data_IF_316471722465
#
_entry.id   IF_316471722465
#
_cell.length_a   1.000
_cell.length_b   1.000
_cell.length_c   1.000
_cell.angle_alpha   90.00
_cell.angle_beta   90.00
_cell.angle_gamma   90.00
#
_symmetry.space_group_name_H-M   'P 1'
#
loop_
_entity.id
_entity.type
_entity.pdbx_description
1 polymer ?
#
# COMPACT_ATOMS: atom_id res chain seq x y z
N UNK A 1 47.32 41.34 -68.76
CA UNK A 1 47.86 40.89 -67.99
C UNK A 1 47.58 40.79 -66.45
N UNK A 2 46.66 41.88 -65.79
CA UNK A 2 46.53 41.79 -64.43
C UNK A 2 45.41 40.91 -63.81
N UNK A 3 44.59 40.27 -64.75
CA UNK A 3 43.46 39.61 -64.27
C UNK A 3 43.86 38.01 -64.38
N UNK A 4 45.51 37.51 -65.02
CA UNK A 4 45.46 36.64 -64.93
C UNK A 4 46.35 36.48 -63.57
N UNK A 5 47.03 37.29 -63.00
CA UNK A 5 47.37 37.23 -61.59
C UNK A 5 46.10 37.14 -60.29
N UNK A 6 45.16 37.27 -60.68
CA UNK A 6 44.14 37.37 -59.73
C UNK A 6 43.85 35.67 -59.43
N UNK A 7 43.55 35.24 -60.58
CA UNK A 7 42.93 33.96 -60.96
C UNK A 7 44.46 32.93 -60.07
N UNK A 8 45.36 33.24 -60.14
CA UNK A 8 46.31 32.51 -59.72
C UNK A 8 46.76 32.46 -58.23
N UNK A 9 46.39 33.86 -58.17
CA UNK A 9 46.25 33.78 -56.46
C UNK A 9 45.05 33.69 -56.07
N UNK A 10 43.91 33.58 -56.53
CA UNK A 10 42.92 32.95 -56.02
C UNK A 10 42.73 31.47 -56.12
N UNK A 11 43.63 30.97 -56.81
CA UNK A 11 44.21 29.30 -56.91
C UNK A 11 44.91 28.83 -56.05
N UNK A 12 45.80 29.68 -55.87
CA UNK A 12 46.90 29.22 -54.31
C UNK A 12 46.21 29.41 -53.31
N UNK A 13 45.32 30.44 -52.83
CA UNK A 13 44.58 30.62 -51.55
C UNK A 13 43.76 29.33 -51.82
N UNK A 14 42.70 28.93 -53.06
CA UNK A 14 41.88 27.29 -52.85
C UNK A 14 43.29 26.31 -52.16
N UNK A 15 44.54 26.11 -53.28
CA UNK A 15 45.42 25.12 -52.55
C UNK A 15 45.81 25.07 -51.78
N UNK A 16 45.77 26.06 -50.82
CA UNK A 16 46.08 26.47 -48.97
C UNK A 16 48.02 26.95 -49.42
N UNK A 17 48.35 27.07 -50.31
CA UNK A 17 49.83 27.79 -50.79
C UNK A 17 49.91 28.93 -50.53
N UNK A 18 48.79 30.19 -50.21
CA UNK A 18 48.83 31.37 -50.07
C UNK A 18 48.37 31.83 -48.91
N UNK A 19 47.97 32.76 -47.72
CA UNK A 19 46.94 33.33 -47.28
C UNK A 19 46.39 34.69 -47.48
N UNK A 20 45.18 34.55 -47.79
CA UNK A 20 44.05 35.61 -47.75
C UNK A 20 43.72 36.90 -46.53
N UNK A 21 44.70 37.59 -46.42
CA UNK A 21 44.79 38.48 -46.00
C UNK A 21 43.84 39.75 -46.14
N UNK A 22 42.74 39.52 -45.54
CA UNK A 22 41.98 40.96 -45.77
C UNK A 22 42.54 41.73 -44.83
N UNK A 23 42.82 43.33 -44.72
CA UNK A 23 43.40 44.19 -43.94
C UNK A 23 43.03 44.45 -42.72
N UNK A 24 44.01 44.45 -41.66
CA UNK A 24 43.77 44.23 -40.27
C UNK A 24 43.32 42.84 -39.64
N UNK A 25 43.37 42.16 -40.30
CA UNK A 25 42.49 40.81 -39.15
C UNK A 25 43.44 39.58 -39.83
N UNK A 26 43.84 38.40 -38.44
CA UNK A 26 44.91 37.80 -38.96
C UNK A 26 43.67 36.46 -39.65
N UNK A 27 44.73 35.63 -40.86
CA UNK A 27 43.91 34.74 -41.95
C UNK A 27 43.55 33.26 -41.03
N UNK A 28 42.33 33.38 -40.92
CA UNK A 28 41.54 31.76 -40.54
C UNK A 28 41.91 31.18 -41.68
N UNK A 29 42.58 29.67 -41.49
CA UNK A 29 42.59 28.52 -42.74
C UNK A 29 41.75 28.28 -42.55
N UNK A 30 41.25 27.66 -44.18
CA UNK A 30 40.18 26.72 -43.92
C UNK A 30 40.00 25.25 -43.12
N UNK A 31 41.05 25.03 -42.72
CA UNK A 31 41.51 23.84 -41.81
C UNK A 31 40.97 24.74 -40.29
N UNK A 32 41.56 25.87 -40.05
CA UNK A 32 40.82 26.28 -38.54
C UNK A 32 39.36 26.63 -39.17
N UNK A 33 39.24 27.18 -40.14
CA UNK A 33 37.34 27.31 -40.44
C UNK A 33 36.79 25.78 -40.15
N UNK A 34 37.21 24.66 -40.84
CA UNK A 34 36.84 23.57 -40.36
C UNK A 34 36.32 22.61 -38.89
N UNK A 35 37.55 23.52 -38.54
CA UNK A 35 37.90 22.99 -37.04
C UNK A 35 37.07 23.44 -36.49
N UNK A 36 36.99 24.73 -36.43
CA UNK A 36 36.14 25.82 -36.03
C UNK A 36 33.82 25.30 -36.46
N UNK A 37 33.92 24.86 -37.58
CA UNK A 37 32.89 24.38 -37.56
C UNK A 37 32.77 22.84 -36.90
N UNK A 38 33.61 22.32 -36.88
CA UNK A 38 33.62 21.12 -36.37
C UNK A 38 33.60 20.49 -34.72
N UNK A 39 34.00 21.95 -34.22
CA UNK A 39 33.82 22.42 -33.02
C UNK A 39 32.71 23.23 -32.38
N UNK A 40 31.66 23.54 -33.07
CA UNK A 40 30.73 24.42 -33.18
C UNK A 40 29.31 24.00 -33.62
N UNK A 41 28.72 23.48 -33.08
CA UNK A 41 26.85 23.03 -33.59
C UNK A 41 27.13 21.72 -34.57
N UNK A 42 26.36 20.34 -33.45
CA UNK A 42 25.66 19.34 -34.06
C UNK A 42 25.62 18.16 -33.54
N UNK A 43 26.66 17.69 -33.19
CA UNK A 43 27.23 15.99 -33.09
C UNK A 43 27.10 15.95 -31.51
N UNK A 44 27.98 16.31 -30.95
CA UNK A 44 28.28 16.35 -29.56
C UNK A 44 27.25 16.86 -28.08
N UNK A 45 26.42 17.82 -28.44
CA UNK A 45 25.69 18.56 -27.88
C UNK A 45 24.46 17.72 -28.34
N UNK A 46 23.91 17.17 -29.41
CA UNK A 46 22.64 16.10 -29.65
C UNK A 46 22.69 14.84 -28.63
N UNK A 47 24.71 14.32 -28.97
CA UNK A 47 25.13 13.38 -28.37
C UNK A 47 24.47 13.08 -26.42
N UNK A 48 24.69 14.60 -26.31
CA UNK A 48 24.71 15.03 -24.60
C UNK A 48 23.26 15.54 -24.37
N UNK A 49 22.13 15.66 -25.73
CA UNK A 49 20.97 15.75 -25.38
C UNK A 49 19.92 14.81 -25.21
N UNK A 50 20.51 13.82 -26.15
CA UNK A 50 20.31 12.17 -26.38
C UNK A 50 20.03 11.63 -25.03
N UNK A 51 21.65 11.44 -24.51
CA UNK A 51 22.08 10.90 -23.36
C UNK A 51 21.00 11.68 -21.98
N UNK A 52 20.78 12.90 -22.23
CA UNK A 52 19.70 13.05 -20.81
C UNK A 52 18.68 12.91 -21.18
N UNK A 53 17.83 12.93 -22.26
CA UNK A 53 16.75 12.28 -22.66
C UNK A 53 16.77 11.01 -22.26
N UNK A 54 17.62 9.92 -23.02
CA UNK A 54 17.61 8.70 -22.29
C UNK A 54 17.61 9.08 -21.02
N UNK A 55 18.47 9.13 -19.67
CA UNK A 55 18.42 8.78 -18.87
C UNK A 55 16.96 9.52 -17.80
N UNK A 56 16.50 10.40 -18.41
CA UNK A 56 15.32 11.09 -18.21
C UNK A 56 14.07 9.86 -18.48
N UNK A 57 14.03 9.28 -19.52
CA UNK A 57 13.05 8.23 -19.62
C UNK A 57 13.70 7.14 -18.84
N UNK A 58 14.92 6.58 -18.62
CA UNK A 58 15.15 5.05 -17.62
C UNK A 58 14.71 5.92 -15.98
N UNK A 59 14.92 7.32 -15.54
CA UNK A 59 14.30 7.98 -13.90
C UNK A 59 12.86 7.36 -14.27
N UNK A 60 12.19 7.98 -15.42
CA UNK A 60 10.88 7.77 -15.53
C UNK A 60 10.60 6.69 -15.84
N UNK A 61 10.88 5.95 -16.38
CA UNK A 61 10.88 4.32 -16.09
C UNK A 61 10.88 4.15 -14.70
N UNK A 62 11.61 4.05 -13.89
CA UNK A 62 12.36 3.13 -12.52
C UNK A 62 11.07 4.20 -11.63
N UNK A 63 10.74 5.39 -11.54
CA UNK A 63 9.90 5.99 -10.84
C UNK A 63 8.36 5.40 -11.21
N UNK A 64 8.31 5.05 -12.55
CA UNK A 64 6.21 4.45 -12.88
C UNK A 64 6.60 2.86 -11.94
N UNK A 65 7.90 2.21 -12.47
CA UNK A 65 7.98 0.76 -11.77
C UNK A 65 7.75 0.74 -9.83
N UNK A 66 8.67 1.46 -9.79
CA UNK A 66 8.36 2.16 -7.92
C UNK A 66 6.69 2.35 -7.70
N UNK A 67 6.58 2.96 -8.33
CA UNK A 67 4.93 3.50 -8.31
C UNK A 67 3.71 2.16 -8.57
N UNK A 68 4.35 1.42 -9.62
CA UNK A 68 3.04 -0.04 -9.89
C UNK A 68 3.34 -0.71 -8.42
N UNK A 69 5.10 -0.75 -8.16
CA UNK A 69 5.13 -2.12 -6.79
C UNK A 69 4.15 -1.48 -5.79
N UNK A 70 4.36 0.35 -5.26
CA UNK A 70 3.52 0.60 -4.05
C UNK A 70 2.16 0.56 -4.07
N UNK A 71 1.57 0.51 -5.58
CA UNK A 71 0.06 0.38 -5.84
C UNK A 71 -0.20 -0.86 -5.68
N UNK A 72 0.53 -2.11 -6.31
CA UNK A 72 0.06 -3.34 -5.64
C UNK A 72 0.16 -3.78 -4.62
N UNK A 73 1.30 -3.60 -3.31
CA UNK A 73 0.88 -3.46 -2.30
C UNK A 73 -0.22 -2.98 -1.46
N UNK A 74 -0.57 -1.79 -2.22
CA UNK A 74 -1.88 -1.24 -1.31
C UNK A 74 -3.45 -2.19 -2.00
N UNK A 75 -2.90 -2.48 -3.27
CA UNK A 75 -4.06 -3.60 -3.35
C UNK A 75 -4.18 -4.52 -2.51
N UNK A 76 -3.10 -5.35 -2.53
CA UNK A 76 -2.92 -6.24 -1.68
C UNK A 76 -3.85 -6.07 -0.25
N UNK A 77 -3.03 -5.24 0.47
CA UNK A 77 -3.35 -5.25 1.63
C UNK A 77 -4.83 -4.43 1.36
N UNK A 78 -5.48 -4.04 0.61
CA UNK A 78 -6.91 -3.64 0.63
C UNK A 78 -7.93 -5.16 0.31
N UNK A 79 -7.54 -6.24 -0.14
CA UNK A 79 -7.57 -7.17 -0.80
C UNK A 79 -7.58 -8.13 0.34
N UNK A 80 -6.78 -7.73 1.21
CA UNK A 80 -6.41 -8.84 2.68
C UNK A 80 -7.61 -8.00 4.02
N UNK A 81 -7.39 -6.57 3.88
CA UNK A 81 -8.77 -6.15 4.20
C UNK A 81 -10.17 -6.03 4.07
N UNK A 82 -10.48 -6.50 2.72
CA UNK A 82 -11.90 -6.81 2.37
C UNK A 82 -11.94 -8.25 2.68
N UNK A 83 -12.74 -7.94 3.84
CA UNK A 83 -13.74 -9.60 4.82
C UNK A 83 -15.00 -9.46 3.87
N UNK A 84 -15.08 -11.09 3.00
CA UNK A 84 -16.66 -10.74 2.58
C UNK A 84 -16.48 -12.58 3.42
N UNK A 85 -16.13 -12.51 4.73
CA UNK A 85 -16.91 -14.02 4.63
C UNK A 85 -16.49 -15.08 4.82
N UNK A 86 -15.05 -15.21 5.57
CA UNK A 86 -14.31 -16.28 6.22
C UNK A 86 -14.09 -15.41 8.09
N UNK A 87 -15.28 -16.48 8.66
CA UNK A 87 -14.75 -15.60 10.30
C UNK A 87 -13.78 -16.81 10.59
N UNK A 88 -12.90 -16.20 11.60
CA UNK A 88 -11.98 -17.24 12.51
C UNK A 88 -12.83 -17.59 13.42
N UNK A 89 -12.63 -19.07 13.55
CA UNK A 89 -13.35 -19.38 14.70
C UNK A 89 -12.13 -19.55 16.08
N UNK A 90 -12.51 -18.76 16.98
CA UNK A 90 -11.82 -19.32 18.18
C UNK A 90 -12.52 -20.57 18.94
N UNK A 91 -11.07 -21.15 19.40
CA UNK A 91 -12.01 -22.44 19.83
C UNK A 91 -11.42 -22.59 21.44
N UNK A 92 -12.82 -22.14 22.32
CA UNK A 92 -12.72 -22.35 24.36
C UNK A 92 -12.81 -23.76 24.49
N UNK A 93 -12.02 -24.69 25.28
CA UNK A 93 -11.79 -25.60 25.66
C UNK A 93 -12.19 -25.46 27.41
N UNK A 94 -12.00 -24.51 27.93
CA UNK A 94 -12.44 -24.17 29.18
C UNK A 94 -13.56 -24.34 29.53
N UNK A 95 -14.16 -24.17 30.72
CA UNK A 95 -15.35 -23.65 31.31
C UNK A 95 -15.63 -22.73 31.99
N UNK A 96 -14.47 -22.11 32.09
CA UNK A 96 -14.26 -20.55 32.17
C UNK A 96 -14.03 -19.83 31.52
N UNK A 97 -14.27 -18.92 30.55
CA UNK A 97 -13.70 -18.00 29.73
C UNK A 97 -14.06 -16.38 29.53
N UNK A 98 -13.08 -15.39 29.47
CA UNK A 98 -14.05 -14.12 28.46
C UNK A 98 -12.90 -13.87 27.42
N UNK A 99 -13.84 -13.13 27.07
CA UNK A 99 -14.26 -12.06 25.69
C UNK A 99 -12.49 -11.23 25.60
N UNK A 100 -11.71 -11.64 24.49
CA UNK A 100 -10.58 -10.98 24.18
C UNK A 100 -10.48 -10.38 22.95
N UNK A 101 -9.61 -9.26 22.74
CA UNK A 101 -10.19 -8.26 21.49
C UNK A 101 -9.67 -9.46 20.14
N UNK A 102 -9.06 -10.40 20.37
CA UNK A 102 -9.29 -11.52 18.82
C UNK A 102 -10.62 -12.15 18.38
N UNK A 103 -11.43 -11.63 19.12
CA UNK A 103 -13.24 -12.08 18.91
C UNK A 103 -13.63 -11.39 18.20
N UNK A 104 -13.37 -10.29 18.56
CA UNK A 104 -14.08 -9.16 17.77
C UNK A 104 -14.59 -9.39 16.13
N UNK A 105 -15.43 -9.52 15.93
CA UNK A 105 -16.10 -9.95 14.29
C UNK A 105 -15.94 -11.62 13.92
N UNK A 106 -15.69 -12.26 14.43
CA UNK A 106 -15.38 -13.64 14.98
C UNK A 106 -16.19 -14.79 15.35
N UNK A 107 -16.08 -15.86 15.75
CA UNK A 107 -16.94 -17.05 16.06
C UNK A 107 -16.45 -17.45 17.25
N UNK A 108 -16.78 -16.91 18.81
CA UNK A 108 -15.90 -17.86 19.73
C UNK A 108 -16.65 -19.33 19.70
N UNK A 109 -15.95 -20.34 19.51
CA UNK A 109 -16.72 -21.81 19.60
C UNK A 109 -16.28 -22.74 20.84
N UNK A 110 -17.45 -22.50 22.29
CA UNK A 110 -17.22 -23.40 23.40
C UNK A 110 -17.40 -24.66 23.07
N UNK A 111 -16.63 -25.06 23.68
CA UNK A 111 -17.00 -27.10 23.14
C UNK A 111 -16.86 -28.10 24.69
N UNK A 112 -16.51 -27.51 25.83
CA UNK A 112 -16.22 -28.40 27.05
C UNK A 112 -17.39 -28.79 27.31
N UNK A 113 -17.36 -30.05 27.60
CA UNK A 113 -18.91 -30.93 27.96
C UNK A 113 -19.25 -30.24 29.10
N UNK A 114 -18.58 -30.32 30.46
CA UNK A 114 -19.25 -29.41 31.13
C UNK A 114 -19.79 -28.08 31.00
N UNK A 115 -20.54 -27.68 31.95
CA UNK A 115 -21.27 -26.31 32.22
C UNK A 115 -20.09 -25.04 32.12
N UNK A 116 -20.68 -24.30 30.98
CA UNK A 116 -19.15 -22.87 30.82
C UNK A 116 -20.04 -21.68 30.88
N UNK A 117 -18.60 -21.07 31.02
CA UNK A 117 -19.32 -18.94 31.63
C UNK A 117 -17.88 -18.61 30.57
N UNK A 118 -18.75 -18.01 29.65
CA UNK A 118 -18.12 -16.52 28.46
C UNK A 118 -18.26 -15.53 29.49
N UNK A 119 -17.78 -14.76 30.04
CA UNK A 119 -17.60 -13.07 30.87
C UNK A 119 -17.16 -12.18 29.48
N UNK A 120 -18.21 -11.27 29.57
CA UNK A 120 -17.92 -10.04 28.81
C UNK A 120 -17.23 -9.00 29.98
N UNK A 121 -16.03 -9.02 29.40
CA UNK A 121 -14.76 -8.22 30.54
C UNK A 121 -15.59 -6.68 30.19
N UNK A 122 -15.24 -6.04 31.51
CA UNK A 122 -15.62 -4.47 31.88
C UNK A 122 -14.86 -3.73 30.04
N UNK A 123 -15.11 -2.35 29.81
CA UNK A 123 -14.43 -2.14 28.92
C UNK A 123 -12.94 -1.70 29.03
N UNK A 124 -12.57 -0.87 30.22
CA UNK A 124 -11.57 -1.06 31.04
C UNK A 124 -10.79 -1.81 30.68
N UNK A 125 -10.69 -3.10 31.17
CA UNK A 125 -10.27 -4.27 31.04
C UNK A 125 -9.40 -4.46 29.37
N UNK A 126 -10.93 -4.98 28.56
CA UNK A 126 -10.94 -5.03 27.29
C UNK A 126 -11.51 -3.92 26.33
N UNK A 127 -11.09 -3.28 25.58
CA UNK A 127 -11.89 -2.38 25.24
C UNK A 127 -12.03 -2.19 23.45
N UNK A 128 -13.21 -3.57 23.51
CA UNK A 128 -13.75 -3.26 22.00
C UNK A 128 -14.46 -1.99 21.71
N UNK A 129 -14.62 -1.83 20.51
CA UNK A 129 -15.16 -0.74 19.70
C UNK A 129 -17.11 -0.87 19.84
N UNK A 130 -17.38 0.05 19.70
CA UNK A 130 -19.40 0.44 19.92
C UNK A 130 -19.30 -0.11 18.24
N UNK A 131 -20.19 -1.11 18.34
CA UNK A 131 -20.47 -1.76 16.73
C UNK A 131 -19.86 -2.95 16.47
N UNK A 132 -19.47 -3.34 17.48
CA UNK A 132 -18.16 -4.92 17.78
C UNK A 132 -19.35 -5.93 17.76
N UNK A 133 -19.31 -6.75 16.81
CA UNK A 133 -20.29 -8.34 16.88
C UNK A 133 -19.12 -9.28 17.07
N UNK A 134 -19.95 -10.51 17.87
CA UNK A 134 -18.91 -11.46 18.53
C UNK A 134 -20.30 -12.70 18.39
N UNK A 135 -20.05 -13.89 17.44
CA UNK A 135 -20.91 -14.51 17.06
C UNK A 135 -20.53 -15.89 18.18
N UNK A 136 -21.12 -16.70 18.58
CA UNK A 136 -20.93 -17.39 19.79
C UNK A 136 -21.54 -18.58 19.62
N UNK A 137 -21.31 -19.89 19.78
CA UNK A 137 -21.27 -21.43 19.19
C UNK A 137 -21.26 -21.82 20.58
N UNK A 138 -22.09 -22.73 21.06
CA UNK A 138 -22.51 -23.64 22.38
C UNK A 138 -21.89 -24.71 21.43
N UNK A 139 -21.09 -25.46 21.96
CA UNK A 139 -21.04 -27.46 21.94
C UNK A 139 -20.03 -27.56 22.60
N UNK A 140 -20.15 -29.32 23.10
CA UNK A 140 -20.19 -30.09 24.26
C UNK A 140 -21.32 -30.12 24.61
N UNK A 141 -21.30 -30.96 25.71
CA UNK A 141 -22.87 -31.48 26.12
C UNK A 141 -23.23 -30.55 27.31
N UNK A 142 -22.66 -29.53 27.76
CA UNK A 142 -22.70 -28.40 28.98
C UNK A 142 -23.01 -27.08 28.27
N UNK A 143 -24.22 -26.38 29.14
CA UNK A 143 -24.79 -25.79 28.95
C UNK A 143 -23.62 -24.32 28.91
N UNK A 144 -23.63 -23.72 28.35
CA UNK A 144 -23.26 -22.16 28.06
C UNK A 144 -23.86 -21.00 29.27
N UNK A 145 -23.20 -20.37 29.77
CA UNK A 145 -23.76 -18.73 30.25
C UNK A 145 -22.72 -17.66 30.03
N UNK A 146 -23.97 -16.79 29.68
CA UNK A 146 -23.21 -15.53 29.95
C UNK A 146 -23.05 -14.74 30.75
N UNK A 147 -21.68 -14.16 31.60
CA UNK A 147 -21.77 -13.49 32.67
C UNK A 147 -21.54 -11.87 32.12
N UNK A 148 -21.93 -10.89 32.90
CA UNK A 148 -21.42 -9.67 32.43
C UNK A 148 -20.54 -9.33 34.04
N UNK A 149 -19.44 -9.07 33.00
CA UNK A 149 -17.99 -8.40 34.16
C UNK A 149 -18.47 -7.55 35.18
N UNK A 150 -17.71 -6.72 35.37
CA UNK A 150 -17.97 -5.97 36.48
C UNK A 150 -18.34 -4.62 36.06
N UNK A 151 -18.95 -3.75 36.25
CA UNK A 151 -20.06 -2.85 35.49
C UNK A 151 -20.62 -2.81 34.34
N UNK A 152 -20.45 -4.38 33.27
CA UNK A 152 -21.31 -4.65 32.32
C UNK A 152 -22.65 -4.97 32.36
N UNK A 153 -23.59 -4.37 31.30
CA UNK A 153 -24.78 -4.53 31.26
C UNK A 153 -25.03 -5.60 30.28
N UNK A 154 -25.33 -6.66 30.15
CA UNK A 154 -25.96 -7.61 29.11
C UNK A 154 -27.65 -7.18 28.92
N UNK A 155 -27.43 -6.69 27.88
CA UNK A 155 -29.26 -6.76 26.93
C UNK A 155 -29.89 -7.92 26.34
N UNK A 156 -30.58 -8.54 27.35
CA UNK A 156 -31.18 -9.77 26.47
C UNK A 156 -32.94 -10.03 26.61
N UNK A 157 -33.68 -10.80 25.78
CA UNK A 157 -35.09 -11.07 25.83
C UNK A 157 -34.81 -11.61 27.66
N UNK A 158 -36.07 -11.01 27.93
CA UNK A 158 -36.14 -11.57 29.70
C UNK A 158 -34.90 -11.95 30.49
N UNK A 159 -34.11 -11.46 30.57
CA UNK A 159 -32.48 -11.86 30.67
C UNK A 159 -32.35 -13.61 30.78
N UNK A 160 -32.61 -13.59 29.50
CA UNK A 160 -31.83 -14.96 29.14
C UNK A 160 -30.74 -14.84 28.86
N UNK A 161 -29.17 -15.74 29.98
CA UNK A 161 -28.41 -15.41 29.51
C UNK A 161 -27.36 -17.20 29.29
N UNK A 162 -28.39 -17.97 29.27
CA UNK A 162 -27.74 -19.42 29.00
C UNK A 162 -27.91 -19.43 27.30
N UNK A 163 -27.10 -20.69 26.60
CA UNK A 163 -27.34 -21.19 25.59
C UNK A 163 -27.06 -22.94 25.62
N UNK A 164 -27.83 -23.46 25.34
CA UNK A 164 -27.87 -25.21 25.25
C UNK A 164 -27.20 -25.31 24.72
N UNK A 165 -26.35 -26.44 24.04
CA UNK A 165 -25.46 -27.58 23.90
C UNK A 165 -26.18 -27.24 21.91
N UNK A 166 -25.13 -27.11 21.07
CA UNK A 166 -25.94 -26.99 19.87
C UNK A 166 -26.38 -26.03 19.50
N UNK A 167 -26.95 -24.74 20.01
CA UNK A 167 -27.17 -23.54 19.94
C UNK A 167 -26.21 -22.40 19.41
N UNK A 168 -26.48 -21.38 18.91
CA UNK A 168 -25.73 -19.94 18.72
C UNK A 168 -26.87 -18.97 19.34
N UNK A 169 -25.68 -17.55 19.49
CA UNK A 169 -26.23 -16.74 19.81
C UNK A 169 -25.04 -15.57 19.37
N UNK A 170 -25.41 -14.24 19.69
CA UNK A 170 -24.58 -13.32 19.07
C UNK A 170 -24.63 -12.03 20.03
N UNK A 171 -23.30 -11.85 20.27
CA UNK A 171 -23.16 -10.40 21.20
C UNK A 171 -22.86 -9.23 20.35
N UNK A 172 -23.75 -8.04 20.45
CA UNK A 172 -23.29 -6.80 19.92
C UNK A 172 -23.16 -5.79 20.68
N UNK A 173 -21.73 -5.15 20.78
CA UNK A 173 -21.55 -3.69 21.79
C UNK A 173 -22.07 -2.58 20.96
N UNK A 174 -23.36 -2.15 22.20
CA UNK A 174 -23.90 -0.94 21.88
C UNK A 174 -23.75 0.43 22.34
N UNK A 175 -23.25 0.01 23.53
CA UNK A 175 -22.32 1.06 24.35
C UNK A 175 -21.18 0.91 25.16
N UNK A 176 -20.37 1.57 26.05
CA UNK A 176 -18.95 1.58 26.90
C UNK A 176 -19.12 0.26 27.42
N UNK A 177 -19.96 0.40 28.36
CA UNK A 177 -20.26 -0.98 29.40
C UNK A 177 -21.75 -1.84 28.90
N UNK A 178 -22.26 -1.85 27.60
CA UNK A 178 -23.63 -2.66 27.58
C UNK A 178 -23.47 -2.58 25.84
N UNK A 179 -23.71 -4.28 25.96
CA UNK A 179 -23.78 -5.29 24.83
C UNK A 179 -25.32 -6.06 24.46
N UNK A 180 -25.63 -6.12 23.78
CA UNK A 180 -27.09 -6.63 23.58
C UNK A 180 -26.23 -7.87 22.97
N UNK A 181 -27.41 -8.72 23.27
CA UNK A 181 -27.50 -10.87 23.33
C UNK A 181 -28.62 -11.07 22.95
N UNK A 182 -28.89 -11.67 21.78
CA UNK A 182 -29.97 -12.44 21.10
C UNK A 182 -29.26 -13.83 20.70
N UNK A 183 -30.84 -14.33 20.27
CA UNK A 183 -29.85 -16.02 19.42
C UNK A 183 -30.66 -16.79 20.13
N UNK A 184 -30.91 -18.25 20.59
CA UNK A 184 -31.18 -19.25 20.34
C UNK A 184 -31.03 -19.28 22.11
N UNK A 185 -31.44 -18.40 23.19
CA UNK A 185 -30.84 -18.51 24.23
C UNK A 185 -32.38 -18.58 25.32
N UNK A 186 -31.59 -19.44 26.33
CA UNK A 186 -32.77 -19.96 27.18
C UNK A 186 -32.28 -19.04 29.00
N UNK A 187 -32.86 -19.44 29.67
CA UNK A 187 -32.69 -19.11 31.12
C UNK A 187 -31.66 -20.05 31.86
#
# INVERSE_FOLDING_TARGET
MANNNVLQEQLEILAGTRRQGNQGKAAVRYEDFNKQIGTKTNQTDFETYQATVTQSLADQTTALTDAEAALQADIDALTDAKSNIIRTINTYTGTSQTLALGDAGNVVHMTNASAKTLTVPPNVDVAFDVGTQVDVRCSGGGKLTFAPGSGVTIESYNSKYGLESLRFATLLKVATNTWALDGALVT
#
